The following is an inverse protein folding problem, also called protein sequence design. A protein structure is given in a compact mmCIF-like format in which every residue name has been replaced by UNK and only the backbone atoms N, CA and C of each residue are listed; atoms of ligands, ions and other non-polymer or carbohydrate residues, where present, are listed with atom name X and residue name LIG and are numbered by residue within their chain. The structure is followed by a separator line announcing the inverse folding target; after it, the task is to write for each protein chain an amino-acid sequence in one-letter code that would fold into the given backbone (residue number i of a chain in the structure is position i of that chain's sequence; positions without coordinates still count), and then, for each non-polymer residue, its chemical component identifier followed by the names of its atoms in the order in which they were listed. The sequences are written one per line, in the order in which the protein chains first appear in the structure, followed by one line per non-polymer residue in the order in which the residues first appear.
data_IF_279398347125
#
_entry.id   IF_279398347125
#
_cell.length_a   1.000
_cell.length_b   1.000
_cell.length_c   1.000
_cell.angle_alpha   90.00
_cell.angle_beta   90.00
_cell.angle_gamma   90.00
#
_symmetry.space_group_name_H-M   'P 1'
#
loop_
_entity.id
_entity.type
_entity.pdbx_description
1 polymer ?
#
# COMPACT_ATOMS: atom_id res chain seq x y z
N UNK A 1 -11.23 1.41 -17.14
CA UNK A 1 -10.82 0.96 -16.25
C UNK A 1 -9.87 0.66 -16.19
N UNK A 2 -8.15 0.77 -15.42
CA UNK A 2 -7.04 -0.18 -15.61
C UNK A 2 -7.21 -0.91 -14.29
N UNK A 3 -6.57 -1.98 -14.27
CA UNK A 3 -6.54 -2.84 -12.71
C UNK A 3 -4.72 -2.99 -12.88
N UNK A 4 -3.94 -2.93 -12.43
CA UNK A 4 -2.88 -3.45 -12.29
C UNK A 4 -2.42 -4.21 -11.37
N UNK A 5 -2.48 -5.65 -11.55
CA UNK A 5 -1.96 -7.43 -11.23
C UNK A 5 -0.27 -7.44 -10.75
N UNK A 6 -0.36 -7.08 -9.11
CA UNK A 6 0.95 -7.39 -8.86
C UNK A 6 1.17 -8.84 -8.04
N UNK A 7 1.76 -9.90 -8.55
CA UNK A 7 2.40 -10.87 -8.17
C UNK A 7 2.94 -10.93 -7.40
N UNK A 8 2.99 -11.34 -5.87
CA UNK A 8 4.56 -11.20 -4.91
C UNK A 8 4.86 -12.71 -4.51
N UNK A 9 3.81 -13.65 -5.49
CA UNK A 9 4.85 -15.31 -5.47
C UNK A 9 6.02 -15.23 -5.55
N UNK A 10 6.43 -16.27 -5.37
CA UNK A 10 7.73 -16.57 -6.07
C UNK A 10 7.52 -17.11 -7.29
N UNK A 11 6.53 -17.64 -7.88
CA UNK A 11 6.32 -17.92 -9.28
C UNK A 11 4.56 -18.20 -9.35
N UNK A 12 3.81 -18.52 -10.21
CA UNK A 12 2.44 -18.69 -10.81
C UNK A 12 2.03 -19.92 -10.25
N UNK A 13 1.93 -19.86 -8.52
CA UNK A 13 1.06 -20.94 -8.04
C UNK A 13 -0.15 -20.83 -8.05
N UNK A 14 -0.61 -21.46 -6.84
CA UNK A 14 -1.91 -21.65 -6.19
C UNK A 14 -3.09 -20.12 -5.60
N UNK A 15 -2.17 -19.06 -5.03
CA UNK A 15 -3.08 -17.26 -5.47
C UNK A 15 -2.77 -17.11 -6.28
N UNK A 16 -1.72 -17.03 -7.45
CA UNK A 16 -1.97 -16.61 -8.91
C UNK A 16 -3.28 -17.17 -9.86
N UNK A 17 -3.38 -18.69 -9.51
CA UNK A 17 -4.33 -18.92 -10.40
C UNK A 17 -6.03 -18.12 -9.41
N UNK A 18 -5.69 -18.23 -8.28
CA UNK A 18 -7.22 -17.42 -7.90
C UNK A 18 -7.18 -16.28 -8.09
N UNK A 19 -6.04 -15.54 -8.53
CA UNK A 19 -5.91 -14.07 -8.62
C UNK A 19 -6.39 -14.02 -10.32
N UNK A 20 -6.35 -15.10 -10.89
CA UNK A 20 -6.71 -15.18 -12.51
C UNK A 20 -8.12 -15.50 -12.57
N UNK A 21 -8.58 -16.14 -11.69
CA UNK A 21 -10.57 -16.69 -11.60
C UNK A 21 -10.87 -15.06 -10.81
N UNK A 22 -10.30 -14.24 -10.13
CA UNK A 22 -11.16 -12.48 -9.71
C UNK A 22 -10.69 -12.00 -10.98
N UNK A 23 -9.71 -12.25 -12.00
CA UNK A 23 -9.35 -11.66 -13.34
C UNK A 23 -10.82 -11.70 -14.69
N UNK A 24 -10.63 -13.04 -14.51
CA UNK A 24 -11.80 -13.37 -15.50
C UNK A 24 -13.03 -13.15 -14.76
N UNK A 25 -13.79 -12.75 -13.55
CA UNK A 25 -14.85 -12.39 -13.41
C UNK A 25 -15.11 -11.03 -12.97
N UNK A 26 -13.78 -10.08 -12.93
CA UNK A 26 -13.91 -9.20 -13.45
C UNK A 26 -14.13 -8.41 -14.68
N UNK A 27 -13.71 -9.05 -15.83
CA UNK A 27 -13.62 -9.10 -16.96
C UNK A 27 -15.20 -9.43 -17.37
N UNK A 28 -15.88 -10.55 -17.19
CA UNK A 28 -17.20 -10.86 -17.34
C UNK A 28 -18.33 -9.51 -16.70
N UNK A 29 -17.55 -8.81 -15.73
CA UNK A 29 -18.65 -8.00 -15.00
C UNK A 29 -18.38 -6.69 -16.37
N UNK A 30 -17.41 -6.57 -16.55
CA UNK A 30 -17.14 -5.18 -17.45
C UNK A 30 -15.90 -6.03 -18.51
N UNK A 31 -15.96 -5.71 -19.99
CA UNK A 31 -15.33 -6.15 -20.94
C UNK A 31 -14.70 -4.93 -21.20
N UNK A 32 -14.47 -3.87 -20.64
CA UNK A 32 -13.96 -2.75 -21.05
C UNK A 32 -12.57 -2.70 -19.65
N UNK A 33 -12.32 -3.59 -18.82
CA UNK A 33 -11.81 -3.54 -18.14
C UNK A 33 -9.92 -3.55 -18.85
N UNK A 34 -8.64 -2.74 -18.70
CA UNK A 34 -8.18 -3.31 -19.08
C UNK A 34 -6.46 -3.71 -17.90
N UNK A 35 -6.15 -4.59 -17.93
CA UNK A 35 -5.59 -5.50 -17.02
C UNK A 35 -3.70 -5.41 -17.30
N UNK A 36 -2.90 -4.66 -15.96
CA UNK A 36 -1.64 -4.93 -16.44
C UNK A 36 -1.02 -6.46 -15.31
N UNK A 37 -0.46 -6.68 -15.47
CA UNK A 37 0.64 -7.43 -14.67
C UNK A 37 2.16 -7.53 -14.56
N UNK A 38 2.53 -7.73 -13.20
CA UNK A 38 3.73 -7.29 -13.06
C UNK A 38 4.07 -8.81 -11.96
N UNK A 39 5.30 -9.57 -12.15
CA UNK A 39 5.57 -10.50 -11.28
C UNK A 39 6.40 -9.73 -10.71
N UNK A 40 6.80 -9.78 -9.26
CA UNK A 40 7.78 -9.60 -8.88
C UNK A 40 9.13 -10.20 -8.61
N UNK A 41 8.83 -11.74 -8.92
CA UNK A 41 9.86 -12.53 -9.31
C UNK A 41 11.03 -12.25 -10.37
N UNK A 42 9.98 -11.78 -11.82
CA UNK A 42 10.97 -10.99 -12.90
C UNK A 42 11.90 -9.73 -12.83
N UNK A 43 11.56 -8.90 -11.61
CA UNK A 43 12.26 -7.78 -11.72
C UNK A 43 13.67 -7.96 -10.99
N UNK A 44 13.84 -9.14 -10.73
CA UNK A 44 15.38 -9.00 -10.06
C UNK A 44 15.33 -8.14 -8.95
N UNK A 45 14.65 -7.73 -7.92
CA UNK A 45 14.69 -6.71 -7.09
C UNK A 45 15.69 -6.85 -5.85
N UNK A 46 17.22 -6.36 -5.88
CA UNK A 46 18.12 -6.72 -4.54
C UNK A 46 17.35 -6.00 -3.44
N UNK A 47 17.85 -7.38 -2.27
CA UNK A 47 17.32 -6.91 -0.72
C UNK A 47 17.62 -5.16 -0.81
N UNK A 48 16.34 -4.80 0.10
CA UNK A 48 16.74 -3.52 0.19
C UNK A 48 17.82 -3.21 1.76
N UNK A 49 18.91 -2.42 1.97
CA UNK A 49 20.03 -2.05 2.20
C UNK A 49 19.73 -1.22 3.16
N UNK A 50 18.28 -0.50 3.59
CA UNK A 50 18.18 -0.10 5.14
C UNK A 50 19.02 1.46 4.63
N UNK A 51 19.84 2.35 3.35
CA UNK A 51 19.77 2.99 3.62
C UNK A 51 19.47 4.15 3.91
N UNK A 52 18.27 4.14 4.09
CA UNK A 52 17.50 5.68 4.13
C UNK A 52 17.40 6.72 3.23
N UNK A 53 18.22 6.15 2.26
CA UNK A 53 17.95 7.23 1.18
C UNK A 53 16.78 8.00 0.49
N UNK A 54 15.89 6.92 0.36
CA UNK A 54 14.22 7.33 0.45
C UNK A 54 14.05 8.28 1.38
N UNK A 55 13.87 8.49 2.37
CA UNK A 55 13.57 9.40 3.58
C UNK A 55 14.28 10.60 3.46
N UNK A 56 15.78 10.50 3.35
CA UNK A 56 16.21 11.74 3.55
C UNK A 56 16.76 13.11 2.31
N UNK A 57 17.09 11.87 1.53
CA UNK A 57 17.21 12.58 -0.37
C UNK A 57 16.12 12.84 -1.13
N UNK A 58 14.62 11.54 -1.19
CA UNK A 58 13.64 11.08 -1.48
C UNK A 58 14.18 9.50 -2.67
N UNK A 59 13.25 8.90 -2.43
CA UNK A 59 13.14 7.78 -3.41
C UNK A 59 13.71 7.55 -4.66
N UNK A 60 13.98 8.85 -5.30
CA UNK A 60 14.59 8.71 -6.63
C UNK A 60 16.28 8.62 -6.40
N UNK A 61 16.57 8.38 -4.82
CA UNK A 61 18.19 8.01 -4.98
C UNK A 61 18.06 6.81 -4.55
N UNK A 62 17.55 6.25 -4.44
CA UNK A 62 17.50 5.00 -4.01
C UNK A 62 18.57 4.40 -4.71
N UNK A 63 19.59 3.64 -4.31
CA UNK A 63 20.15 2.55 -5.49
C UNK A 63 19.39 1.52 -5.91
N UNK A 64 18.26 1.41 -5.60
CA UNK A 64 17.25 0.39 -6.66
C UNK A 64 16.35 1.00 -6.99
N UNK A 65 16.74 2.32 -7.49
CA UNK A 65 15.29 2.99 -7.73
C UNK A 65 14.65 2.60 -9.26
N UNK A 66 15.54 2.53 -10.52
CA UNK A 66 15.27 2.07 -11.88
C UNK A 66 14.62 0.73 -11.68
N UNK A 67 14.80 0.00 -10.28
CA UNK A 67 13.74 -1.01 -10.53
C UNK A 67 12.24 -1.02 -9.86
N UNK A 68 12.78 0.08 -8.94
CA UNK A 68 11.44 0.66 -7.82
C UNK A 68 10.22 1.40 -8.66
N UNK A 69 10.84 2.49 -9.23
CA UNK A 69 10.61 3.36 -10.07
C UNK A 69 9.32 3.16 -11.11
N UNK A 70 9.53 2.34 -12.26
CA UNK A 70 8.32 1.82 -12.90
C UNK A 70 7.02 0.78 -12.17
N UNK A 71 7.88 0.18 -11.32
CA UNK A 71 6.38 -0.46 -10.43
C UNK A 71 5.51 0.59 -9.71
N UNK A 72 5.88 1.97 -9.03
CA UNK A 72 4.57 2.91 -8.83
C UNK A 72 4.68 3.53 -10.01
N UNK A 73 5.14 4.17 -10.87
CA UNK A 73 4.14 4.66 -12.09
C UNK A 73 3.32 3.73 -12.40
N UNK A 74 3.29 2.45 -12.23
CA UNK A 74 2.41 1.70 -13.15
C UNK A 74 1.21 1.57 -11.60
N UNK A 75 2.07 1.78 -10.61
CA UNK A 75 0.57 1.82 -9.56
C UNK A 75 -0.18 3.53 -9.50
N UNK A 76 0.24 4.51 -10.29
CA UNK A 76 0.04 5.74 -10.16
C UNK A 76 -1.10 5.39 -11.29
N UNK A 77 -0.55 4.64 -12.54
CA UNK A 77 -1.54 4.99 -13.93
C UNK A 77 -2.90 3.86 -13.66
N UNK A 78 -2.63 3.33 -12.55
CA UNK A 78 -3.66 2.22 -12.40
C UNK A 78 -5.36 3.21 -11.79
N UNK A 79 -6.24 2.81 -12.16
CA UNK A 79 -7.57 2.80 -11.30
C UNK A 79 -7.59 2.10 -9.89
N UNK A 80 -6.81 0.58 -9.57
CA UNK A 80 -6.57 -0.31 -8.93
C UNK A 80 -5.79 -0.72 -9.12
N UNK A 81 -5.70 -1.43 -7.73
CA UNK A 81 -4.27 -2.47 -7.44
C UNK A 81 -4.66 -3.87 -6.65
N UNK A 82 -4.65 -4.81 -7.67
CA UNK A 82 -4.80 -6.46 -6.91
C UNK A 82 -3.66 -6.92 -6.41
N UNK A 83 -3.37 -7.40 -5.09
CA UNK A 83 -1.93 -7.82 -4.90
C UNK A 83 -2.03 -9.78 -4.69
N UNK A 84 -1.70 -10.44 -5.49
CA UNK A 84 -1.56 -11.97 -5.17
C UNK A 84 -0.23 -11.92 -4.44
N UNK A 85 -0.80 -12.47 -3.28
CA UNK A 85 0.18 -12.59 -1.82
C UNK A 85 0.15 -14.17 -1.24
N UNK A 86 0.49 -15.14 -1.71
CA UNK A 86 0.67 -16.45 -0.86
C UNK A 86 1.01 -16.41 0.22
N UNK A 87 0.82 -17.46 0.72
CA UNK A 87 0.58 -17.23 2.66
C UNK A 87 2.39 -18.21 3.10
N UNK A 88 2.82 -17.44 2.83
CA UNK A 88 4.30 -18.07 3.54
C UNK A 88 4.53 -17.77 5.10
N UNK A 89 4.81 -18.84 6.23
CA UNK A 89 4.35 -18.87 7.24
C UNK A 89 3.59 -17.72 7.88
N UNK A 90 2.37 -17.67 7.50
CA UNK A 90 1.33 -16.62 8.15
C UNK A 90 1.78 -15.18 7.98
N UNK A 91 2.62 -15.42 6.84
CA UNK A 91 2.90 -13.56 6.33
C UNK A 91 3.19 -13.39 5.02
N UNK A 92 3.51 -11.93 4.90
CA UNK A 92 4.33 -11.82 3.06
C UNK A 92 4.95 -12.55 3.18
N UNK A 93 5.37 -13.31 1.76
CA UNK A 93 6.65 -13.67 1.18
C UNK A 93 7.52 -13.09 0.99
N UNK A 94 8.85 -13.49 1.38
CA UNK A 94 10.28 -12.30 0.87
C UNK A 94 10.58 -11.57 0.17
N UNK A 95 9.72 -12.25 -1.35
CA UNK A 95 9.87 -11.22 -2.58
C UNK A 95 9.01 -9.97 -2.35
N UNK A 96 7.88 -9.96 -1.79
CA UNK A 96 6.83 -8.94 -1.76
C UNK A 96 7.32 -7.95 -0.61
N UNK A 97 7.71 -8.43 0.50
CA UNK A 97 8.39 -8.12 2.09
C UNK A 97 9.41 -7.24 1.17
N UNK A 98 9.94 -8.15 0.59
CA UNK A 98 11.64 -7.10 -0.15
C UNK A 98 10.69 -5.93 -1.16
N UNK A 99 10.11 -5.78 -1.41
CA UNK A 99 9.24 -4.98 -2.28
C UNK A 99 8.31 -3.75 -1.35
N UNK A 100 7.85 -3.98 -0.40
CA UNK A 100 7.46 -3.33 0.46
C UNK A 100 8.41 -2.66 1.33
N UNK A 101 9.62 -3.28 1.51
CA UNK A 101 10.55 -2.71 2.48
C UNK A 101 11.14 -0.85 1.12
N UNK A 102 11.35 -1.68 0.33
CA UNK A 102 11.41 -0.24 -0.39
C UNK A 102 10.68 0.90 -0.86
N UNK A 103 9.60 0.81 -0.33
CA UNK A 103 8.27 1.21 0.21
C UNK A 103 8.11 1.79 0.92
N UNK A 104 8.97 1.75 2.05
CA UNK A 104 8.19 2.30 3.20
C UNK A 104 8.45 3.80 3.60
N UNK A 105 9.56 4.52 2.40
CA UNK A 105 8.95 5.89 2.78
C UNK A 105 7.57 6.03 2.20
N UNK A 106 6.83 5.19 1.59
CA UNK A 106 5.18 5.86 1.41
C UNK A 106 4.61 5.99 3.12
N UNK A 107 5.06 5.55 3.67
CA UNK A 107 4.57 5.81 5.14
C UNK A 107 4.48 6.57 6.18
N UNK A 108 5.49 7.32 5.36
CA UNK A 108 5.64 8.87 5.76
C UNK A 108 5.18 10.02 4.74
N UNK A 109 4.95 9.69 3.39
CA UNK A 109 4.89 10.42 2.27
C UNK A 109 3.62 9.39 0.81
N UNK A 110 2.33 9.22 1.64
CA UNK A 110 1.44 8.37 0.90
C UNK A 110 1.03 9.43 -0.22
N UNK A 111 0.38 8.32 -1.43
CA UNK A 111 0.16 8.82 -2.43
C UNK A 111 -0.96 8.33 -3.02
N UNK A 112 -1.07 7.69 -2.52
CA UNK A 112 -2.17 6.31 -3.35
C UNK A 112 -3.82 6.80 -3.18
N UNK A 113 -4.27 8.16 -2.75
CA UNK A 113 -5.27 8.03 -1.39
C UNK A 113 -6.78 7.89 -2.05
N UNK A 114 -6.84 7.78 -3.64
CA UNK A 114 -7.78 7.99 -4.56
C UNK A 114 -8.18 6.20 -5.09
N UNK A 115 -6.68 5.57 -4.41
CA UNK A 115 -7.10 4.13 -4.79
C UNK A 115 -7.32 2.98 -4.08
N UNK A 116 -8.08 1.87 -4.76
CA UNK A 116 -8.29 1.33 -3.94
C UNK A 116 -7.58 -0.45 -3.81
N UNK A 117 -7.56 -1.16 -3.02
CA UNK A 117 -6.60 -2.50 -3.15
C UNK A 117 -7.43 -3.56 -3.10
N UNK A 118 -7.61 -5.08 -3.74
CA UNK A 118 -7.78 -6.28 -3.59
C UNK A 118 -6.95 -7.31 -3.01
N UNK A 119 -6.65 -7.88 -2.25
CA UNK A 119 -5.51 -8.60 -1.61
C UNK A 119 -5.72 -10.21 -1.63
N UNK A 120 -5.40 -10.87 -2.23
CA UNK A 120 -5.81 -11.60 -2.50
C UNK A 120 -4.81 -12.99 -2.11
N UNK A 121 -4.89 -14.31 -0.70
CA UNK A 121 -4.20 -14.90 -0.55
C UNK A 121 -4.60 -16.19 -0.58
N UNK A 122 -3.79 -17.37 -0.92
CA UNK A 122 -3.82 -18.68 -0.48
C UNK A 122 -2.91 -19.45 0.38
N UNK A 123 -3.33 -20.47 1.31
CA UNK A 123 -2.47 -21.32 2.36
C UNK A 123 -3.14 -22.54 1.73
N UNK A 124 -2.68 -22.95 2.51
CA UNK A 124 -1.85 -24.90 1.86
C UNK A 124 -3.16 -25.24 3.47
N UNK A 125 -3.32 -24.63 4.29
CA UNK A 125 -3.79 -25.06 6.25
C UNK A 125 -4.56 -23.89 6.74
N UNK A 126 -3.68 -22.60 7.36
CA UNK A 126 -4.27 -21.59 7.96
C UNK A 126 -3.38 -20.59 7.61
N UNK A 127 -4.04 -19.36 8.35
CA UNK A 127 -3.32 -17.97 8.06
C UNK A 127 -3.38 -16.99 7.06
N UNK A 128 -4.02 -17.78 5.64
CA UNK A 128 -4.06 -16.92 4.82
C UNK A 128 -4.94 -15.33 4.98
N UNK A 129 -5.61 -15.49 5.81
CA UNK A 129 -6.03 -14.16 6.54
C UNK A 129 -5.31 -13.46 7.64
N UNK A 130 -4.91 -14.24 8.00
CA UNK A 130 -3.19 -12.96 8.58
C UNK A 130 -2.36 -12.75 7.59
N UNK A 131 -2.10 -13.24 6.37
CA UNK A 131 -1.22 -12.67 5.42
C UNK A 131 -2.05 -11.37 4.63
N UNK A 132 -3.73 -11.66 4.63
CA UNK A 132 -3.97 -10.11 3.89
C UNK A 132 -3.82 -9.33 4.74
N UNK A 133 -4.35 -9.38 6.01
CA UNK A 133 -4.38 -8.52 7.03
C UNK A 133 -2.87 -7.61 7.38
N UNK A 134 -1.79 -8.38 7.31
CA UNK A 134 -0.57 -8.08 7.08
C UNK A 134 -0.77 -6.85 6.19
N UNK A 135 -0.72 -7.00 5.09
CA UNK A 135 -0.93 -6.21 3.73
C UNK A 135 -1.72 -4.89 3.62
N UNK A 136 -2.79 -5.77 4.36
CA UNK A 136 -3.83 -4.35 4.49
C UNK A 136 -3.79 -3.06 5.58
N UNK A 137 -2.66 -3.88 6.55
CA UNK A 137 -2.23 -2.77 7.54
C UNK A 137 -1.56 -1.55 7.06
N UNK A 138 -0.95 -2.09 6.40
CA UNK A 138 0.56 -1.25 5.20
C UNK A 138 -0.41 -0.36 4.70
N UNK A 139 -0.94 -0.85 3.16
CA UNK A 139 -1.63 -0.10 2.31
C UNK A 139 -2.12 1.23 2.64
N UNK A 140 -2.92 1.38 3.39
CA UNK A 140 -3.44 2.75 3.87
C UNK A 140 -2.65 3.67 4.29
N UNK A 141 -1.46 3.21 4.78
CA UNK A 141 -0.28 4.02 5.29
C UNK A 141 0.15 3.89 4.13
N UNK A 142 0.21 3.75 2.40
CA UNK A 142 0.69 4.54 1.41
C UNK A 142 -0.79 5.13 0.72
N UNK A 143 -1.16 5.40 1.62
CA UNK A 143 -2.49 6.22 1.01
C UNK A 143 -3.85 5.20 0.54
N UNK A 144 -3.97 4.27 0.00
CA UNK A 144 -4.87 3.27 -0.51
C UNK A 144 -6.03 3.51 0.41
N UNK A 145 -7.22 4.24 -0.06
CA UNK A 145 -8.52 4.48 0.34
C UNK A 145 -9.10 3.26 0.97
N UNK A 146 -8.87 1.96 0.50
CA UNK A 146 -10.05 0.73 0.57
C UNK A 146 -9.35 -0.40 0.36
N UNK A 147 -9.07 -0.91 1.46
CA UNK A 147 -8.17 -2.53 0.82
C UNK A 147 -9.69 -3.71 1.12
N UNK A 148 -9.85 -4.09 0.24
CA UNK A 148 -10.55 -5.75 0.10
C UNK A 148 -9.83 -6.78 0.09
N UNK A 149 -9.53 -7.80 0.79
CA UNK A 149 -9.42 -9.05 1.04
C UNK A 149 -9.95 -10.54 1.02
N UNK A 150 -9.28 -11.39 -0.09
CA UNK A 150 -10.06 -12.49 0.06
C UNK A 150 -9.12 -13.53 -0.22
N UNK A 151 -8.61 -13.90 1.31
CA UNK A 151 -8.02 -15.50 2.00
C UNK A 151 -9.20 -16.66 2.25
N UNK A 152 -8.17 -18.08 1.16
CA UNK A 152 -8.70 -18.67 1.15
C UNK A 152 -7.50 -19.71 1.48
N UNK A 153 -8.29 -21.11 1.64
CA UNK A 153 -7.59 -22.11 2.45
C UNK A 153 -7.52 -23.11 1.34
N UNK A 154 -6.97 -23.18 0.48
CA UNK A 154 -6.58 -23.97 -0.89
C UNK A 154 -5.99 -25.25 -0.62
N UNK A 155 -6.07 -25.90 0.26
CA UNK A 155 -5.84 -27.18 0.61
C UNK A 155 -4.98 -28.00 -0.38
N UNK A 156 -3.86 -27.48 -0.54
CA UNK A 156 -2.93 -27.49 -2.28
C UNK A 156 -1.75 -27.27 -2.21
N UNK A 157 -0.46 -27.94 -2.58
CA UNK A 157 0.52 -27.32 -2.17
C UNK A 157 0.78 -26.38 -3.83
N UNK A 158 0.70 -27.35 -4.99
CA UNK A 158 1.23 -26.65 -6.53
C UNK A 158 -0.08 -27.23 -7.34
N UNK A 159 -1.11 -27.73 -6.90
CA UNK A 159 -2.08 -28.18 -8.08
C UNK A 159 -3.79 -27.87 -7.44
N UNK A 160 -3.60 -26.57 -7.23
CA UNK A 160 -5.04 -25.79 -6.61
C UNK A 160 -5.86 -25.57 -7.59
N UNK A 161 -7.59 -26.40 -7.44
CA UNK A 161 -8.43 -26.35 -8.16
C UNK A 161 -9.74 -25.64 -7.31
N UNK A 162 -10.02 -24.54 -7.75
CA UNK A 162 -10.89 -23.42 -6.91
C UNK A 162 -12.58 -24.38 -6.90
N UNK A 163 -12.75 -24.90 -5.81
CA UNK A 163 -13.91 -25.36 -5.56
C UNK A 163 -14.67 -24.24 -5.56
N UNK A 164 -15.99 -24.81 -5.97
CA UNK A 164 -17.37 -24.02 -6.07
C UNK A 164 -17.54 -23.17 -5.31
N UNK A 165 -17.21 -22.88 -3.79
CA UNK A 165 -17.17 -22.16 -2.96
C UNK A 165 -16.32 -21.61 -2.47
N UNK A 166 -14.92 -21.65 -2.64
CA UNK A 166 -14.04 -20.99 -3.07
C UNK A 166 -14.24 -19.83 -4.47
N UNK A 167 -14.54 -19.93 -5.64
CA UNK A 167 -15.34 -19.17 -6.77
C UNK A 167 -16.17 -18.63 -6.09
N UNK A 168 -17.06 -18.98 -6.11
CA UNK A 168 -18.57 -17.97 -5.17
C UNK A 168 -17.68 -16.98 -4.36
N UNK A 169 -16.84 -17.33 -3.61
CA UNK A 169 -16.46 -16.55 -2.45
C UNK A 169 -15.55 -15.11 -3.42
N UNK A 170 -14.96 -15.74 -4.10
CA UNK A 170 -13.84 -15.10 -4.78
C UNK A 170 -15.36 -14.10 -6.26
N UNK A 171 -15.81 -14.79 -6.13
CA UNK A 171 -16.68 -13.53 -7.51
C UNK A 171 -17.77 -12.06 -6.25
N UNK A 172 -18.63 -12.76 -5.50
CA UNK A 172 -18.63 -11.93 -4.28
C UNK A 172 -17.96 -10.57 -3.97
N UNK A 173 -16.53 -10.99 -3.55
CA UNK A 173 -15.69 -10.43 -3.07
C UNK A 173 -15.37 -9.04 -4.42
N UNK A 174 -14.78 -9.95 -5.76
CA UNK A 174 -14.44 -9.14 -6.70
C UNK A 174 -15.26 -8.58 -7.30
N UNK A 175 -16.79 -8.50 -6.80
CA UNK A 175 -17.93 -7.69 -7.28
C UNK A 175 -18.43 -6.53 -6.38
N UNK A 176 -17.92 -6.61 -5.17
CA UNK A 176 -17.71 -5.42 -4.56
C UNK A 176 -16.64 -4.74 -4.67
N UNK A 177 -15.38 -5.31 -5.07
CA UNK A 177 -14.57 -3.99 -5.69
C UNK A 177 -14.37 -3.58 -6.57
N UNK A 178 -15.20 -3.93 -7.85
CA UNK A 178 -15.43 -3.74 -8.75
C UNK A 178 -16.29 -2.76 -9.04
N UNK A 179 -17.60 -3.09 -8.20
CA UNK A 179 -18.68 -1.78 -8.16
C UNK A 179 -18.36 -0.40 -7.29
N UNK A 180 -17.43 -0.64 -6.18
CA UNK A 180 -16.40 0.42 -5.32
C UNK A 180 -15.50 1.35 -6.08
N UNK A 181 -14.75 0.49 -6.85
CA UNK A 181 -13.70 1.38 -7.89
C UNK A 181 -14.56 2.30 -8.77
N UNK A 182 -15.67 1.68 -9.80
CA UNK A 182 -16.57 2.11 -10.87
C UNK A 182 -16.84 2.71 -10.22
N UNK A 183 -17.53 3.15 -9.08
CA UNK A 183 -18.25 3.88 -9.04
C UNK A 183 -18.09 5.57 -8.23
N UNK A 184 -16.41 5.50 -8.07
CA UNK A 184 -15.22 6.57 -7.58
C UNK A 184 -15.31 6.87 -6.40
N UNK A 185 -16.07 6.42 -5.30
CA UNK A 185 -16.93 6.49 -4.12
C UNK A 185 -15.30 6.55 -3.22
N UNK A 186 -15.56 7.70 -2.40
CA UNK A 186 -14.16 7.93 -1.69
C UNK A 186 -14.77 7.30 0.01
N UNK A 187 -13.97 6.19 0.48
CA UNK A 187 -14.05 6.34 1.65
C UNK A 187 -13.45 6.71 3.28
N UNK A 188 -14.31 7.23 4.53
CA UNK A 188 -13.88 7.92 5.03
C UNK A 188 -12.66 7.24 5.99
N UNK A 189 -11.29 7.67 5.97
CA UNK A 189 -9.93 7.12 6.48
C UNK A 189 -10.08 6.74 8.04
N UNK A 190 -9.44 5.10 7.92
CA UNK A 190 -9.38 5.16 9.83
C UNK A 190 -9.06 5.89 10.55
N UNK A 191 -8.81 5.70 12.11
CA UNK A 191 -7.79 6.95 12.75
C UNK A 191 -6.43 6.19 12.56
N UNK A 192 -6.18 4.86 12.37
CA UNK A 192 -4.82 4.74 12.35
C UNK A 192 -3.95 5.64 11.44
N UNK A 193 -4.53 6.10 10.19
CA UNK A 193 -3.91 6.70 8.81
C UNK A 193 -3.82 8.51 9.49
N UNK A 194 -5.11 8.43 9.99
CA UNK A 194 -4.84 10.00 10.59
C UNK A 194 -3.85 10.59 11.48
N UNK A 195 -3.27 9.91 12.48
CA UNK A 195 -2.21 9.99 13.56
C UNK A 195 -1.08 9.87 12.67
N UNK A 196 -0.37 9.10 12.15
CA UNK A 196 1.29 9.70 10.99
C UNK A 196 0.93 10.75 10.32
N UNK A 197 -0.62 11.17 9.29
CA UNK A 197 -0.95 12.18 8.89
C UNK A 197 -0.85 13.64 9.18
N UNK A 198 -1.50 13.53 10.48
CA UNK A 198 -1.33 14.97 10.90
C UNK A 198 0.11 15.11 11.87
N UNK A 199 0.72 14.39 12.71
CA UNK A 199 1.91 14.31 13.46
C UNK A 199 2.85 14.98 12.61
N UNK A 200 3.00 13.92 11.18
CA UNK A 200 4.45 14.55 10.01
C UNK A 200 3.86 15.47 9.58
N UNK A 201 3.11 16.19 9.45
CA UNK A 201 2.26 17.57 8.86
C UNK A 201 2.73 18.50 9.71
N UNK A 202 2.40 17.62 11.13
CA UNK A 202 2.42 19.48 12.43
C UNK A 202 4.01 19.69 12.51
N UNK A 203 5.22 18.04 12.26
CA UNK A 203 6.28 18.01 12.86
C UNK A 203 6.91 18.62 11.42
N UNK A 204 6.79 18.55 10.67
CA UNK A 204 7.53 18.90 9.22
C UNK A 204 7.86 20.69 9.25
N UNK A 205 6.59 21.18 9.51
CA UNK A 205 6.54 22.71 9.43
C UNK A 205 6.91 23.50 10.72
N UNK A 206 7.50 22.75 11.43
CA UNK A 206 7.92 23.22 12.67
C UNK A 206 9.31 22.46 13.36
N UNK A 207 10.16 21.73 12.65
CA UNK A 207 11.20 21.24 13.36
C UNK A 207 12.47 21.87 13.54
N UNK A 208 12.60 22.50 14.38
CA UNK A 208 13.92 23.27 14.94
C UNK A 208 15.15 22.64 13.60
N UNK A 209 15.62 21.13 13.81
CA UNK A 209 16.36 20.51 13.06
C UNK A 209 16.27 20.56 11.61
N UNK A 210 15.69 21.14 10.90
CA UNK A 210 15.28 21.01 9.81
C UNK A 210 16.65 21.48 8.60
N UNK A 211 17.28 22.40 9.32
CA UNK A 211 18.23 23.15 8.39
C UNK A 211 19.76 21.80 8.27
N UNK A 212 19.78 21.44 10.17
CA UNK A 212 21.13 20.80 10.36
C UNK A 212 20.90 18.96 9.95
N UNK A 213 19.63 18.12 9.47
CA UNK A 213 18.98 17.34 9.23
C UNK A 213 17.86 17.68 7.56
N UNK A 214 18.08 18.11 7.18
CA UNK A 214 16.94 17.87 5.96
C UNK A 214 16.89 16.36 5.99
N UNK A 215 15.39 16.55 5.10
CA UNK A 215 14.84 15.34 5.20
C UNK A 215 13.89 15.72 3.46
N UNK A 216 12.95 14.80 3.10
CA UNK A 216 12.45 14.60 1.84
C UNK A 216 11.07 15.06 2.61
N UNK A 217 10.73 14.38 3.64
CA UNK A 217 9.53 14.54 4.27
C UNK A 217 9.35 16.16 4.28
N UNK A 218 10.47 17.20 4.65
CA UNK A 218 10.09 18.88 5.19
C UNK A 218 9.98 19.07 3.40
N UNK A 219 10.16 18.93 2.16
CA UNK A 219 9.74 19.48 1.01
C UNK A 219 8.63 18.50 0.80
N UNK A 220 7.54 17.57 1.41
CA UNK A 220 6.75 17.05 1.12
C UNK A 220 5.32 17.60 1.81
N UNK A 221 5.40 17.51 2.94
CA UNK A 221 4.56 18.17 3.72
C UNK A 221 4.34 19.27 3.57
N UNK A 222 4.65 20.49 3.74
CA UNK A 222 3.89 21.94 3.00
C UNK A 222 2.88 22.16 2.49
N UNK A 223 2.89 21.16 1.37
CA UNK A 223 1.14 20.99 0.41
C UNK A 223 0.13 20.75 0.99
N UNK A 224 0.17 19.74 2.47
CA UNK A 224 -0.97 19.68 3.11
C UNK A 224 -1.48 20.60 4.20
N UNK A 225 -0.54 21.68 4.74
CA UNK A 225 -0.44 22.69 5.79
C UNK A 225 -2.35 22.72 6.01
N UNK A 226 -2.56 22.54 7.09
CA UNK A 226 -3.70 23.21 7.61
C UNK A 226 -4.98 22.42 7.57
N UNK A 227 -4.62 21.14 6.53
CA UNK A 227 -5.76 19.88 6.52
C UNK A 227 -5.64 18.97 7.43
N UNK A 228 -6.42 18.33 7.37
CA UNK A 228 -6.85 16.68 8.37
C UNK A 228 -6.67 15.42 7.79
N UNK A 229 -6.67 15.58 6.45
CA UNK A 229 -6.25 14.84 5.65
C UNK A 229 -6.01 14.79 4.23
N UNK A 230 -6.05 14.31 3.35
CA UNK A 230 -5.60 14.04 1.99
C UNK A 230 -6.67 14.98 1.27
N UNK A 231 -6.65 16.06 0.38
CA UNK A 231 -7.77 16.70 -0.82
C UNK A 231 -8.99 15.07 -1.28
N UNK A 232 -10.11 15.70 -1.15
CA UNK A 232 -11.21 14.95 -2.21
C UNK A 232 -11.37 13.69 -1.21
N UNK A 233 -10.76 13.42 0.18
CA UNK A 233 -11.27 12.61 0.88
C UNK A 233 -12.59 12.88 1.58
N UNK A 234 -13.40 12.21 1.65
CA UNK A 234 -14.44 12.34 2.68
C UNK A 234 -13.98 12.64 4.32
N UNK A 235 -14.25 13.42 5.17
CA UNK A 235 -14.37 13.27 6.54
C UNK A 235 -15.64 13.46 7.49
N UNK A 236 -15.57 12.45 8.69
CA UNK A 236 -16.38 13.02 9.46
C UNK A 236 -16.27 14.40 10.84
N UNK A 237 -17.32 15.07 11.31
CA UNK A 237 -17.00 16.12 12.36
C UNK A 237 -15.98 15.52 13.20
N UNK A 238 -16.68 14.36 13.59
CA UNK A 238 -15.09 13.58 15.01
C UNK A 238 -14.02 13.44 14.25
N UNK A 239 -13.53 12.82 13.28
CA UNK A 239 -12.12 12.52 12.73
C UNK A 239 -11.39 14.14 12.13
N UNK A 240 -12.53 14.95 11.53
CA UNK A 240 -11.80 16.47 11.36
C UNK A 240 -11.19 17.01 12.70
N UNK A 241 -12.11 16.54 14.08
CA UNK A 241 -11.42 17.25 14.96
C UNK A 241 -10.60 16.32 15.68
N UNK A 242 -10.73 15.01 15.78
CA UNK A 242 -9.41 14.28 15.97
C UNK A 242 -8.20 14.34 15.24
N UNK A 243 -8.32 14.51 13.99
CA UNK A 243 -6.98 15.24 13.42
C UNK A 243 -6.45 16.45 13.81
N UNK A 244 -7.06 17.22 13.94
CA UNK A 244 -6.81 18.94 14.40
C UNK A 244 -6.31 18.68 16.07
N UNK A 245 -6.73 17.94 16.91
CA UNK A 245 -6.27 17.63 18.50
C UNK A 245 -5.06 16.76 17.96
N UNK A 246 -4.31 15.74 17.49
CA UNK A 246 -2.95 15.02 16.42
C UNK A 246 -1.58 16.27 16.30
N UNK A 247 -2.90 17.07 15.72
CA UNK A 247 -2.03 18.23 15.09
C UNK A 247 -1.49 18.66 15.93
N UNK A 248 -1.90 19.64 16.66
CA UNK A 248 -1.76 20.25 17.93
C UNK A 248 -0.67 19.25 18.87
N UNK A 249 -0.73 18.50 19.13
CA UNK A 249 0.26 17.54 20.15
C UNK A 249 1.53 17.39 18.92
N UNK A 250 1.19 17.21 17.49
CA UNK A 250 2.59 17.37 17.13
C UNK A 250 3.27 18.44 16.88
N UNK A 251 2.24 19.96 16.96
CA UNK A 251 3.16 21.24 17.13
C UNK A 251 4.36 21.13 18.10
N UNK A 252 3.36 20.56 19.10
CA UNK A 252 3.91 20.57 20.64
C UNK A 252 5.34 19.69 20.52
N UNK A 253 5.56 18.49 20.02
CA UNK A 253 6.57 17.89 19.77
C UNK A 253 7.58 18.02 19.21
N UNK A 254 7.10 18.73 17.77
CA UNK A 254 8.10 19.74 16.75
C UNK A 254 9.19 20.45 17.48
N UNK A 255 9.13 21.27 18.87
CA UNK A 255 9.86 21.90 19.71
C UNK A 255 10.99 21.00 20.41
N UNK A 256 11.24 19.96 20.59
CA UNK A 256 11.63 19.24 21.57
C UNK A 256 12.21 17.87 20.53
N UNK A 257 11.42 17.59 19.63
CA UNK A 257 11.85 16.18 18.92
C UNK A 257 13.01 16.82 17.88
N UNK A 258 14.31 16.15 17.69
CA UNK A 258 15.13 16.10 16.96
C UNK A 258 15.52 14.77 16.05
N UNK A 259 14.75 14.40 14.84
CA UNK A 259 15.17 13.32 14.26
C UNK A 259 16.57 13.42 13.68
N UNK A 260 17.75 12.84 14.41
CA UNK A 260 18.98 12.69 13.40
C UNK A 260 19.43 12.06 12.78
N UNK A 261 20.30 11.85 12.17
CA UNK A 261 21.10 10.74 10.92
C UNK A 261 22.58 11.09 10.81
N UNK A 262 23.41 9.92 10.68
CA UNK A 262 24.80 9.92 10.23
C UNK A 262 24.69 10.76 9.05
N UNK A 263 25.47 11.63 8.56
CA UNK A 263 25.67 12.28 7.21
C UNK A 263 26.78 11.45 6.71
N UNK A 264 26.32 10.31 5.70
CA UNK A 264 27.32 9.38 5.32
C UNK A 264 28.95 10.37 4.33
N UNK A 265 30.08 10.27 5.15
CA UNK A 265 31.07 11.13 4.72
C UNK A 265 31.03 10.91 3.00
N UNK A 266 30.78 11.28 2.20
CA UNK A 266 31.51 11.67 0.70
C UNK A 266 33.07 10.75 0.93
#
# INVERSE_FOLDING_TARGET
MRILIINGGPHKGNTWRLTEKVREFLYNFDKTIMFDEIHLSDIDLPFCTGCSNCFRKGHVTCPHNKKIQPIMDMIEESDAVIFSVPCFQGHLPGILKNFTDHMAFMLHRPRYFTKKALIISTTGGVSADSTTKALAATLPGWGFNKCYQLPITALSWNDYEPTKKHLKKASEVAKRFYLDVKSGKMHVPGVGVLIPFNLFQAMCVGNKGEKEYPTEDNNFWPKYKGMRYAPGIPMTPLKRFLGWVIYLVGKKLSKTMVITYKKQKI
#
